data_IF_628174384145
#
_entry.id   IF_628174384145
#
_cell.length_a   1.000
_cell.length_b   1.000
_cell.length_c   1.000
_cell.angle_alpha   90.00
_cell.angle_beta   90.00
_cell.angle_gamma   90.00
#
_symmetry.space_group_name_H-M   'P 1'
#
loop_
_entity.id
_entity.type
_entity.pdbx_description
1 polymer ?
#
# COMPACT_ATOMS: atom_id res chain seq x y z
N UNK A 1 -12.36 0.92 -5.93
CA UNK A 1 -11.33 0.43 -7.59
C UNK A 1 -10.15 1.18 -6.63
N UNK A 2 -9.29 0.08 -6.97
CA UNK A 2 -7.94 -0.10 -6.20
C UNK A 2 -7.02 0.52 -7.29
N UNK A 3 -6.58 1.90 -6.98
CA UNK A 3 -5.80 2.59 -7.63
C UNK A 3 -4.09 2.02 -7.60
N UNK A 4 -4.10 0.93 -8.15
CA UNK A 4 -2.60 1.06 -9.06
C UNK A 4 -1.69 1.62 -9.82
N UNK A 5 -2.18 2.56 -10.42
CA UNK A 5 -1.53 3.69 -11.07
C UNK A 5 -1.22 4.45 -9.76
N UNK A 6 -1.52 4.48 -8.92
CA UNK A 6 -0.64 5.83 -7.79
C UNK A 6 0.91 5.05 -7.68
N UNK A 7 0.92 3.67 -7.33
CA UNK A 7 1.86 3.00 -6.83
C UNK A 7 3.55 3.19 -8.11
N UNK A 8 2.93 3.48 -9.21
CA UNK A 8 3.86 3.76 -10.76
C UNK A 8 3.98 4.45 -10.77
N UNK A 9 3.28 5.70 -10.81
CA UNK A 9 3.02 8.14 -10.94
C UNK A 9 2.12 8.27 -10.10
N UNK A 10 2.66 9.41 -9.76
CA UNK A 10 1.61 9.86 -9.48
C UNK A 10 0.52 10.76 -10.43
N UNK A 11 -0.52 10.79 -10.43
CA UNK A 11 -1.57 10.99 -11.27
C UNK A 11 -1.46 12.73 -11.39
N UNK A 12 -1.41 13.29 -12.66
CA UNK A 12 -2.02 14.71 -13.25
C UNK A 12 -2.84 15.54 -12.43
N UNK A 13 -2.67 16.98 -11.89
CA UNK A 13 -3.85 17.27 -10.85
C UNK A 13 -5.22 16.94 -11.55
N UNK A 14 -5.38 17.42 -13.30
CA UNK A 14 -6.16 17.13 -13.85
C UNK A 14 -7.25 15.66 -13.58
N UNK A 15 -6.35 14.26 -13.64
CA UNK A 15 -7.46 13.42 -13.17
C UNK A 15 -7.82 13.22 -11.95
N UNK A 16 -7.45 13.66 -10.86
CA UNK A 16 -7.56 13.57 -9.38
C UNK A 16 -8.85 14.17 -9.45
N UNK A 17 -8.96 15.59 -10.40
CA UNK A 17 -9.98 16.38 -10.51
C UNK A 17 -11.06 15.50 -10.89
N UNK A 18 -11.13 15.06 -12.18
CA UNK A 18 -11.87 13.89 -13.23
C UNK A 18 -12.48 13.13 -12.22
N UNK A 19 -11.42 12.17 -11.57
CA UNK A 19 -11.95 10.98 -10.71
C UNK A 19 -13.06 11.44 -9.72
N UNK A 20 -12.92 13.08 -9.20
CA UNK A 20 -13.64 13.55 -8.11
C UNK A 20 -15.39 13.89 -8.78
N UNK A 21 -15.20 14.44 -10.11
CA UNK A 21 -16.06 14.80 -10.59
C UNK A 21 -17.27 13.78 -10.87
N UNK A 22 -16.40 12.05 -11.97
CA UNK A 22 -17.23 10.73 -11.97
C UNK A 22 -17.87 10.08 -11.03
N UNK A 23 -17.03 10.30 -9.62
CA UNK A 23 -18.04 9.74 -8.07
C UNK A 23 -19.04 11.09 -7.79
N UNK A 24 -19.51 9.75 -6.49
CA UNK A 24 -20.23 10.00 -6.08
C UNK A 24 -19.58 10.64 -4.18
N UNK A 25 -20.14 10.95 -3.16
CA UNK A 25 -19.82 11.51 -2.16
C UNK A 25 -19.83 10.41 -1.37
N UNK A 26 -20.42 9.17 -1.58
CA UNK A 26 -20.76 8.33 -0.97
C UNK A 26 -19.95 7.21 -1.63
N UNK A 27 -18.66 7.63 -2.34
CA UNK A 27 -17.67 6.35 -3.19
C UNK A 27 -16.54 6.81 -2.28
N UNK A 28 -15.92 5.59 -2.17
CA UNK A 28 -14.68 5.83 -1.56
C UNK A 28 -13.51 5.46 -1.91
N UNK A 29 -12.60 5.77 -2.45
CA UNK A 29 -11.03 5.59 -3.26
C UNK A 29 -9.99 5.02 -2.25
N UNK A 30 -9.27 3.60 -2.45
CA UNK A 30 -8.93 3.35 -1.86
C UNK A 30 -7.02 3.65 -3.12
N UNK A 31 -6.14 4.07 -2.61
CA UNK A 31 -4.63 4.26 -3.36
C UNK A 31 -3.45 4.03 -2.44
N UNK A 32 -2.69 3.41 -3.38
CA UNK A 32 -1.38 2.72 -3.05
C UNK A 32 -0.71 4.26 -2.34
N UNK A 33 0.38 3.73 -1.57
CA UNK A 33 1.64 5.26 -1.39
C UNK A 33 2.82 4.86 -3.07
N UNK A 34 3.29 5.92 -4.02
CA UNK A 34 4.35 5.30 -4.51
C UNK A 34 5.44 4.72 -3.94
N UNK A 35 5.47 3.84 -5.17
CA UNK A 35 6.66 2.94 -4.92
C UNK A 35 8.19 3.82 -4.46
N UNK A 36 8.17 4.89 -4.86
CA UNK A 36 9.01 5.63 -4.83
C UNK A 36 9.19 6.14 -3.15
N UNK A 37 8.36 6.34 -2.30
CA UNK A 37 8.48 6.51 -0.90
C UNK A 37 8.35 4.75 -0.62
N UNK A 38 7.85 3.46 -1.05
CA UNK A 38 7.94 2.35 -0.15
C UNK A 38 9.35 1.22 -0.41
N UNK A 39 9.23 1.51 -1.72
CA UNK A 39 10.54 0.62 -2.90
C UNK A 39 12.28 1.50 -2.68
N UNK A 40 12.05 2.45 -2.77
CA UNK A 40 12.78 3.55 -3.81
C UNK A 40 14.08 3.93 -2.16
N UNK A 41 13.19 4.70 -1.68
CA UNK A 41 13.13 5.77 -0.55
C UNK A 41 13.00 4.44 0.76
N UNK A 42 12.32 3.71 0.69
CA UNK A 42 12.56 2.48 1.93
C UNK A 42 11.95 3.27 3.33
N UNK A 43 11.03 4.21 3.30
CA UNK A 43 10.20 4.62 4.21
C UNK A 43 11.13 5.92 4.63
N UNK A 44 12.54 6.02 4.33
CA UNK A 44 13.57 6.82 5.10
C UNK A 44 13.61 8.20 4.10
N UNK A 45 13.55 9.50 5.15
CA UNK A 45 13.61 10.63 4.33
C UNK A 45 13.04 11.27 3.06
N UNK A 46 11.53 10.33 3.47
CA UNK A 46 10.43 10.66 2.91
C UNK A 46 9.88 12.06 2.44
N UNK A 47 9.64 12.42 3.56
CA UNK A 47 9.05 13.24 3.93
C UNK A 47 8.00 14.25 2.94
N UNK A 48 8.78 14.88 2.11
CA UNK A 48 8.73 15.90 1.08
C UNK A 48 7.66 14.99 -0.29
N UNK A 49 7.85 13.45 -0.40
CA UNK A 49 7.53 12.72 -1.48
C UNK A 49 5.69 12.37 -0.92
N UNK A 50 6.21 12.27 0.28
CA UNK A 50 4.50 12.10 1.18
C UNK A 50 3.67 13.37 1.13
N UNK A 51 4.42 14.10 1.24
CA UNK A 51 3.74 15.98 1.10
C UNK A 51 3.03 16.06 -0.59
N UNK A 52 3.91 15.81 -1.27
CA UNK A 52 3.82 15.75 -2.83
C UNK A 52 2.15 14.85 -3.05
N UNK A 53 2.43 13.90 -2.34
CA UNK A 53 1.48 12.44 -2.87
C UNK A 53 -0.21 13.35 -2.32
N UNK A 54 0.27 13.67 -0.82
CA UNK A 54 -1.13 13.69 -0.02
C UNK A 54 -2.10 15.30 -0.65
N UNK A 55 -0.74 15.90 -0.83
CA UNK A 55 -1.26 17.28 -1.23
C UNK A 55 -2.18 16.87 -2.75
N UNK A 56 -1.62 15.53 -3.72
CA UNK A 56 -2.00 15.69 -5.15
C UNK A 56 -3.16 15.23 -4.37
N UNK A 57 -4.01 14.19 -3.70
CA UNK A 57 -4.70 13.71 -3.56
C UNK A 57 -5.85 14.73 -2.82
N UNK A 58 -5.34 15.01 -1.80
CA UNK A 58 -6.18 16.51 -1.79
C UNK A 58 -7.35 16.27 -1.56
N UNK A 59 -7.57 17.00 -3.10
CA UNK A 59 -9.40 17.13 -3.80
C UNK A 59 -10.57 15.66 -3.56
N UNK A 60 -9.56 14.50 -3.11
CA UNK A 60 -10.10 13.23 -2.74
C UNK A 60 -10.61 13.25 -1.39
N UNK A 61 -10.13 13.94 -0.54
CA UNK A 61 -9.70 14.03 0.68
C UNK A 61 -10.66 13.14 1.49
N UNK A 62 -12.24 13.83 1.01
CA UNK A 62 -13.79 13.30 1.99
C UNK A 62 -13.70 12.13 1.64
N UNK A 63 -13.32 11.45 -0.04
CA UNK A 63 -13.98 10.57 -0.23
C UNK A 63 -12.79 9.41 -0.37
N UNK A 64 -11.33 9.50 0.41
CA UNK A 64 -10.14 8.54 1.15
C UNK A 64 -10.88 6.97 1.74
N UNK A 65 -11.26 6.45 1.03
CA UNK A 65 -11.33 5.39 2.25
C UNK A 65 -10.07 4.78 3.03
N UNK A 66 -9.09 4.55 2.49
CA UNK A 66 -7.80 4.21 2.75
C UNK A 66 -6.51 4.85 2.09
N UNK A 67 -5.36 4.81 2.69
CA UNK A 67 -3.97 4.66 1.68
C UNK A 67 -3.42 3.35 2.10
N UNK A 68 -2.91 3.07 1.14
CA UNK A 68 -2.72 1.40 0.93
C UNK A 68 -0.56 1.71 1.11
N UNK A 69 -0.05 1.03 1.91
CA UNK A 69 1.68 0.94 1.88
C UNK A 69 1.73 -0.38 1.39
N UNK A 70 1.66 -0.92 0.36
CA UNK A 70 2.41 -2.13 0.49
C UNK A 70 3.91 -1.78 0.07
N UNK A 71 4.75 -2.97 0.68
CA UNK A 71 6.21 -2.99 1.17
C UNK A 71 6.97 -4.33 -0.03
N UNK A 72 8.24 -3.71 -0.04
CA UNK A 72 8.66 -5.15 -0.98
C UNK A 72 8.92 -5.89 0.17
N UNK A 73 9.52 -7.46 -1.16
CA UNK A 73 9.77 -8.77 0.35
C UNK A 73 11.14 -8.36 0.68
N UNK A 74 11.76 -7.40 0.14
CA UNK A 74 13.01 -7.35 1.02
C UNK A 74 12.92 -6.43 2.12
N UNK A 75 11.59 -5.81 2.22
CA UNK A 75 11.47 -4.93 3.59
C UNK A 75 11.33 -6.38 5.37
N UNK A 76 12.07 -6.33 5.91
CA UNK A 76 12.24 -7.15 6.79
C UNK A 76 12.02 -6.96 8.21
N UNK A 77 12.00 -7.54 9.17
CA UNK A 77 11.34 -7.32 10.62
C UNK A 77 12.63 -6.24 11.20
N UNK A 78 13.91 -6.19 10.76
CA UNK A 78 15.00 -5.05 11.24
C UNK A 78 14.19 -3.69 10.70
N UNK A 79 13.81 -3.62 9.80
CA UNK A 79 13.44 -1.75 9.17
C UNK A 79 11.92 -1.81 9.73
N UNK A 80 11.62 -2.37 10.53
CA UNK A 80 10.21 -1.92 11.22
C UNK A 80 10.37 -0.39 12.02
N UNK A 81 11.43 0.06 12.70
CA UNK A 81 11.87 1.14 13.20
C UNK A 81 11.13 2.06 11.85
N UNK A 82 11.70 1.75 10.85
CA UNK A 82 11.54 2.74 9.89
C UNK A 82 10.29 2.86 9.75
N UNK A 83 9.37 2.01 9.36
CA UNK A 83 7.60 1.52 9.24
C UNK A 83 6.95 1.98 10.66
N UNK A 84 7.88 2.38 11.95
CA UNK A 84 7.04 2.76 12.78
C UNK A 84 7.42 4.30 13.05
N UNK A 85 8.12 5.11 12.35
CA UNK A 85 8.56 6.26 11.77
C UNK A 85 7.66 7.08 10.94
N UNK A 86 7.99 6.67 9.99
CA UNK A 86 7.04 7.02 8.75
C UNK A 86 5.46 6.93 9.03
N UNK A 87 4.95 5.58 9.97
CA UNK A 87 3.56 5.50 10.34
C UNK A 87 3.18 7.04 11.60
N UNK A 88 3.99 6.62 11.93
CA UNK A 88 3.89 8.09 13.31
C UNK A 88 3.76 9.63 12.49
N UNK A 89 4.42 9.39 11.32
CA UNK A 89 4.45 10.88 10.92
C UNK A 89 3.38 11.40 9.89
N UNK A 90 2.68 10.15 9.35
CA UNK A 90 1.18 10.78 8.65
C UNK A 90 0.22 11.20 9.32
N UNK A 91 -0.72 11.88 8.85
CA UNK A 91 -1.45 12.52 8.96
C UNK A 91 -2.48 11.95 9.89
N UNK A 92 -3.56 11.79 11.26
CA UNK A 92 -4.35 11.30 11.62
C UNK A 92 -5.61 11.03 10.68
N UNK A 93 -6.12 12.14 10.08
CA UNK A 93 -7.56 11.88 9.50
C UNK A 93 -7.56 11.00 8.27
N UNK A 94 -6.50 10.06 8.50
CA UNK A 94 -6.91 9.00 7.30
C UNK A 94 -6.82 8.28 7.70
N UNK A 95 -7.66 6.45 7.31
CA UNK A 95 -7.09 5.07 7.76
C UNK A 95 -5.37 4.55 6.89
N UNK A 96 -4.91 4.45 6.97
CA UNK A 96 -3.54 3.36 6.80
C UNK A 96 -3.90 1.93 6.53
N UNK A 97 -3.13 1.07 5.64
CA UNK A 97 -3.01 -0.46 5.46
C UNK A 97 -1.67 -0.27 5.15
N UNK A 98 -1.22 -1.63 5.76
CA UNK A 98 0.36 -2.21 5.82
C UNK A 98 0.00 -3.35 4.79
N UNK A 99 0.78 -3.76 3.86
CA UNK A 99 1.22 -5.01 3.63
C UNK A 99 2.79 -4.92 3.07
N UNK A 100 2.59 -6.44 4.12
CA UNK A 100 4.01 -6.63 4.23
C UNK A 100 4.01 -8.00 2.57
N UNK A 101 5.39 -8.39 2.62
CA UNK A 101 5.82 -9.03 1.41
C UNK A 101 6.76 -10.16 1.69
N UNK A 102 7.59 -10.00 3.34
CA UNK A 102 9.01 -10.59 3.85
C UNK A 102 7.96 -12.04 3.85
N UNK A 103 8.94 -13.17 4.22
CA UNK A 103 8.03 -14.52 4.51
C UNK A 103 8.38 -14.67 6.45
N UNK A 104 8.85 -13.72 6.83
CA UNK A 104 9.42 -14.11 8.71
C UNK A 104 7.90 -13.30 8.40
N UNK A 105 7.32 -12.46 8.38
CA UNK A 105 5.75 -11.90 8.93
C UNK A 105 4.90 -12.91 8.52
N UNK A 106 4.81 -14.08 8.10
CA UNK A 106 4.05 -15.19 8.30
C UNK A 106 4.26 -16.20 8.40
N UNK A 107 5.64 -16.21 9.38
CA UNK A 107 6.00 -17.49 9.76
C UNK A 107 5.57 -17.87 11.41
N UNK A 108 4.64 -17.01 12.21
CA UNK A 108 3.95 -16.71 13.24
C UNK A 108 4.88 -16.85 14.08
N UNK A 109 5.55 -16.29 14.04
CA UNK A 109 6.97 -16.03 14.84
C UNK A 109 6.55 -14.67 15.46
N UNK A 110 7.71 -14.46 16.49
CA UNK A 110 7.89 -12.92 17.28
C UNK A 110 7.93 -11.76 16.34
N UNK A 111 8.37 -12.16 15.37
CA UNK A 111 8.47 -10.89 14.08
C UNK A 111 6.96 -10.71 13.57
N UNK A 112 6.07 -11.76 13.41
CA UNK A 112 4.61 -11.53 12.69
C UNK A 112 4.08 -10.96 14.29
N UNK A 113 4.32 -11.36 15.26
CA UNK A 113 3.73 -10.65 16.45
C UNK A 113 3.87 -9.16 16.84
N UNK A 114 5.34 -8.59 16.49
CA UNK A 114 5.85 -7.71 16.64
C UNK A 114 4.80 -6.59 15.61
N UNK A 115 5.11 -7.19 14.30
CA UNK A 115 4.30 -6.24 13.07
C UNK A 115 2.71 -5.91 13.96
N UNK A 116 2.50 -7.18 13.80
CA UNK A 116 0.83 -7.09 14.41
C UNK A 116 0.18 -6.09 15.55
N UNK A 117 1.36 -6.14 16.20
CA UNK A 117 1.16 -5.23 17.85
C UNK A 117 1.69 -3.45 17.01
N UNK A 118 2.90 -3.50 16.67
CA UNK A 118 2.89 -2.47 16.35
C UNK A 118 1.90 -1.62 15.68
N UNK A 119 1.31 -1.98 14.41
CA UNK A 119 -0.01 -1.88 13.34
C UNK A 119 -1.46 -1.39 14.17
N UNK A 120 -1.52 -2.44 15.18
CA UNK A 120 -2.75 -2.13 16.30
C UNK A 120 -2.52 -0.94 17.34
N UNK A 121 -1.27 -0.87 17.64
CA UNK A 121 -1.22 0.14 18.58
C UNK A 121 -1.25 1.52 18.23
N UNK A 122 -1.09 1.51 16.61
CA UNK A 122 -1.30 2.96 15.77
C UNK A 122 -2.70 2.72 15.29
N UNK A 123 -3.55 2.07 14.99
CA UNK A 123 -5.23 1.79 14.31
C UNK A 123 -4.87 1.60 12.79
N UNK A 124 -3.42 1.17 12.99
CA UNK A 124 -3.58 0.68 11.05
C UNK A 124 -3.79 -1.12 10.97
N UNK A 125 -4.57 -0.72 9.22
CA UNK A 125 -5.15 -2.14 9.02
C UNK A 125 -3.46 -3.24 8.81
N UNK A 126 -3.62 -4.36 8.78
CA UNK A 126 -2.81 -5.09 8.35
C UNK A 126 -3.69 -5.78 7.26
N UNK A 127 -3.20 -5.42 6.15
CA UNK A 127 -3.31 -6.01 4.77
C UNK A 127 -2.96 -7.26 4.28
N UNK A 128 -3.75 -8.41 4.12
CA UNK A 128 -3.24 -9.69 3.80
C UNK A 128 -3.79 -9.74 2.67
N UNK A 129 -2.70 -9.52 1.55
CA UNK A 129 -3.05 -10.24 0.33
C UNK A 129 -2.22 -11.60 -0.36
N UNK A 130 -3.11 -12.69 0.16
CA UNK A 130 -2.77 -14.00 -0.29
C UNK A 130 -2.49 -14.33 -1.80
N UNK A 131 -1.25 -14.19 -2.45
CA UNK A 131 -1.14 -14.69 -3.99
C UNK A 131 -0.93 -15.60 -3.64
N UNK A 132 -0.76 -16.62 -2.82
CA UNK A 132 -0.06 -18.17 -2.90
C UNK A 132 -1.13 -19.12 -3.38
N UNK A 133 -2.60 -19.18 -3.12
CA UNK A 133 -3.73 -19.42 -3.75
C UNK A 133 -3.25 -19.38 -5.48
N UNK A 134 -3.31 -18.91 -5.90
CA UNK A 134 -2.66 -18.06 -7.49
C UNK A 134 -1.46 -19.47 -7.98
N UNK A 135 -0.87 -19.72 -7.18
CA UNK A 135 0.24 -20.19 -7.67
C UNK A 135 0.01 -21.89 -6.88
N UNK A 136 -1.25 -22.41 -5.97
CA UNK A 136 -1.21 -23.81 -6.30
C UNK A 136 -2.23 -24.34 -6.68
N UNK A 137 -2.74 -23.50 -7.72
CA UNK A 137 -4.26 -24.37 -8.19
C UNK A 137 -3.37 -25.13 -9.34
N UNK A 138 -3.42 -26.50 -9.46
CA UNK A 138 -2.77 -27.55 -10.48
C UNK A 138 -3.49 -26.67 -12.00
N UNK A 139 -2.93 -26.08 -12.93
CA UNK A 139 -2.82 -25.43 -13.95
C UNK A 139 -3.80 -26.50 -14.76
N UNK A 140 -4.93 -26.17 -15.24
CA UNK A 140 -6.06 -26.66 -16.27
C UNK A 140 -6.11 -25.87 -17.41
N UNK A 141 -5.46 -24.63 -18.17
CA UNK A 141 -5.62 -23.64 -19.02
C UNK A 141 -4.50 -23.25 -19.74
N UNK A 142 -4.07 -23.30 -21.01
CA UNK A 142 -3.11 -22.16 -21.51
C UNK A 142 -3.36 -20.59 -21.00
N UNK A 143 -4.53 -19.92 -20.49
CA UNK A 143 -4.87 -18.82 -20.62
C UNK A 143 -4.07 -17.94 -19.47
N UNK A 144 -3.81 -19.11 -17.86
CA UNK A 144 -3.24 -18.67 -17.38
C UNK A 144 -1.44 -18.59 -17.18
N UNK A 145 -0.71 -19.12 -18.08
CA UNK A 145 0.45 -18.85 -18.84
C UNK A 145 1.00 -17.47 -19.00
N UNK A 146 0.00 -17.30 -19.84
CA UNK A 146 0.33 -15.83 -20.60
C UNK A 146 0.25 -14.74 -19.28
N UNK A 147 -0.71 -15.03 -18.30
CA UNK A 147 -1.07 -13.85 -16.98
C UNK A 147 0.20 -13.95 -16.41
N UNK A 148 1.12 -15.17 -16.42
CA UNK A 148 2.23 -15.30 -15.61
C UNK A 148 3.69 -15.04 -16.25
N UNK A 149 3.49 -14.44 -17.23
CA UNK A 149 4.76 -13.97 -18.00
C UNK A 149 4.74 -12.32 -17.76
N UNK A 150 3.84 -11.57 -17.57
CA UNK A 150 3.65 -10.12 -17.47
C UNK A 150 3.97 -9.45 -16.12
N UNK A 151 4.46 -10.36 -15.21
CA UNK A 151 4.42 -9.68 -13.79
C UNK A 151 5.96 -10.20 -13.34
N UNK A 152 6.96 -10.14 -14.07
CA UNK A 152 8.63 -9.85 -14.06
C UNK A 152 9.26 -8.37 -13.61
#
# INVERSE_FOLDING_TARGET
>A
MEGNTTLYALPKPEVVLRWREQTTDDFRFCFKFPATISHQAALRHCDDLVTEFLTRMSPLAPRIGQYWLQLPATFGPRELPALWHFLDSLPGEFNYGVEVRHPQFFAKGEEEQTLNRGLHQRGVNRVILDSRPVHAARPHSEAIRDAQRKKT
#
